data_IF_834170949438
#
_entry.id   IF_834170949438
#
_cell.length_a   1.000
_cell.length_b   1.000
_cell.length_c   1.000
_cell.angle_alpha   90.00
_cell.angle_beta   90.00
_cell.angle_gamma   90.00
#
_symmetry.space_group_name_H-M   'P 1'
#
loop_
_entity.id
_entity.type
_entity.pdbx_description
1 polymer ?
#
# COMPACT_ATOMS: atom_id res chain seq x y z
N UNK A 1 30.35 55.71 1.52
CA UNK A 1 30.35 54.23 0.27
C UNK A 1 28.81 53.47 0.59
N UNK A 2 27.90 53.11 0.21
CA UNK A 2 27.07 52.66 1.28
C UNK A 2 26.55 51.08 1.10
N UNK A 3 25.96 50.39 1.87
CA UNK A 3 25.57 49.34 1.46
C UNK A 3 26.33 47.96 1.13
N UNK A 4 26.51 46.80 2.19
CA UNK A 4 25.91 45.84 3.27
C UNK A 4 24.82 44.92 2.52
N UNK A 5 24.90 43.84 2.78
CA UNK A 5 23.65 42.89 3.18
C UNK A 5 23.86 41.44 3.52
N UNK A 6 23.59 41.65 4.63
CA UNK A 6 22.94 40.31 5.98
C UNK A 6 21.88 39.39 4.63
N UNK A 7 22.61 38.41 4.51
CA UNK A 7 21.18 37.27 4.31
C UNK A 7 20.01 37.13 5.51
N UNK A 8 19.10 37.54 5.84
CA UNK A 8 18.73 37.60 6.90
C UNK A 8 16.95 36.64 6.40
N UNK A 9 17.63 35.57 6.73
CA UNK A 9 15.99 34.21 6.43
C UNK A 9 14.97 35.11 7.14
N UNK A 10 14.05 35.76 6.65
CA UNK A 10 12.63 36.24 7.28
C UNK A 10 11.38 34.74 6.86
N UNK A 11 11.19 34.16 8.47
CA UNK A 11 10.23 33.38 8.22
C UNK A 11 9.03 33.93 8.32
N UNK A 12 8.36 34.68 7.38
CA UNK A 12 6.94 35.08 7.46
C UNK A 12 5.71 34.16 7.79
N UNK A 13 5.16 34.12 9.50
CA UNK A 13 4.38 33.37 9.93
C UNK A 13 2.98 34.56 9.63
N UNK A 14 2.25 33.86 8.78
CA UNK A 14 0.74 34.30 8.68
C UNK A 14 0.20 33.46 9.46
N UNK A 15 -0.32 33.90 10.13
CA UNK A 15 -1.11 33.51 11.52
C UNK A 15 -2.20 33.82 11.18
N UNK A 16 -3.27 33.04 10.34
CA UNK A 16 -4.81 32.92 10.39
C UNK A 16 -5.30 31.84 10.17
N UNK A 17 -5.58 31.31 11.48
CA UNK A 17 -6.71 29.94 11.39
C UNK A 17 -5.88 28.40 11.00
N UNK A 18 -4.76 28.34 12.14
CA UNK A 18 -4.44 27.13 11.98
C UNK A 18 -4.75 25.99 13.51
N UNK A 19 -6.15 25.57 13.39
CA UNK A 19 -6.64 24.93 14.35
C UNK A 19 -7.32 24.03 13.38
N UNK A 20 -7.34 23.06 12.85
CA UNK A 20 -7.66 21.72 12.64
C UNK A 20 -6.90 20.72 11.54
N UNK A 21 -5.98 20.12 11.56
CA UNK A 21 -5.05 19.44 10.98
C UNK A 21 -3.90 18.94 11.13
N UNK A 22 -3.25 18.86 12.27
CA UNK A 22 -2.10 18.00 12.43
C UNK A 22 -1.35 17.07 11.76
N UNK A 23 -1.93 16.86 10.67
CA UNK A 23 -1.67 15.75 10.17
C UNK A 23 -1.15 16.15 8.78
N UNK A 24 -2.09 17.53 8.29
CA UNK A 24 -1.54 18.39 6.65
C UNK A 24 -0.23 19.14 6.90
N UNK A 25 -0.11 19.63 7.85
CA UNK A 25 1.26 20.14 8.45
C UNK A 25 2.40 19.81 8.27
N UNK A 26 2.49 18.18 9.00
CA UNK A 26 3.63 17.32 8.66
C UNK A 26 3.63 16.83 7.47
N UNK A 27 2.84 16.70 6.78
CA UNK A 27 3.47 16.26 5.14
C UNK A 27 4.09 17.71 4.43
N UNK A 28 4.01 18.66 4.85
CA UNK A 28 4.50 19.82 4.35
C UNK A 28 5.73 19.90 4.47
N UNK A 29 6.31 19.47 6.11
CA UNK A 29 7.41 19.36 6.62
C UNK A 29 8.64 18.16 6.11
N UNK A 30 7.69 17.18 5.79
CA UNK A 30 8.57 16.29 5.34
C UNK A 30 9.09 16.40 3.96
N UNK A 31 8.18 17.39 3.28
CA UNK A 31 9.13 17.97 2.11
C UNK A 31 10.42 18.80 2.07
N UNK A 32 10.09 19.46 3.27
CA UNK A 32 11.85 20.05 3.42
C UNK A 32 13.16 19.40 3.57
N UNK A 33 12.24 18.23 4.44
CA UNK A 33 14.32 17.20 4.41
C UNK A 33 14.40 16.33 3.27
N UNK A 34 15.15 16.46 2.99
CA UNK A 34 15.87 15.64 1.51
C UNK A 34 15.83 13.72 1.96
N UNK A 35 15.08 13.15 1.91
CA UNK A 35 14.36 12.01 1.68
C UNK A 35 16.05 11.52 0.99
N UNK A 36 16.99 10.98 2.02
CA UNK A 36 18.19 9.92 1.61
C UNK A 36 17.62 8.28 0.88
N UNK A 37 16.03 8.09 1.03
CA UNK A 37 15.61 6.87 0.33
C UNK A 37 14.68 7.52 -1.09
N UNK A 38 15.34 7.01 -1.80
CA UNK A 38 15.13 7.25 -3.40
C UNK A 38 13.82 6.67 -3.83
N UNK A 39 13.38 6.00 -3.55
CA UNK A 39 12.05 4.67 -3.59
C UNK A 39 11.12 5.51 -2.77
N UNK A 40 9.82 5.85 -3.00
CA UNK A 40 8.85 5.94 -2.26
C UNK A 40 7.35 5.48 -2.30
N UNK A 41 6.47 4.79 -1.52
CA UNK A 41 4.84 4.26 -1.79
C UNK A 41 4.56 5.29 -2.15
N UNK A 42 3.67 5.43 -3.32
CA UNK A 42 2.39 5.92 -3.46
C UNK A 42 0.92 5.46 -2.18
N UNK A 43 0.77 4.48 -3.08
CA UNK A 43 -0.36 3.65 -2.44
C UNK A 43 0.42 2.20 -1.96
N UNK A 44 -0.60 1.76 -1.02
CA UNK A 44 -0.62 0.07 -0.62
C UNK A 44 -2.07 -0.77 -1.06
N UNK A 45 -2.01 -2.01 -1.86
CA UNK A 45 -3.81 -2.14 -1.98
C UNK A 45 -3.25 -4.08 -1.69
N UNK A 46 -4.51 -4.29 -0.57
CA UNK A 46 -4.46 -5.65 -0.46
C UNK A 46 -5.83 -6.19 -1.07
N UNK A 47 -5.32 -7.17 -1.70
CA UNK A 47 -6.19 -8.24 -2.49
C UNK A 47 -6.82 -9.57 -1.83
N UNK A 48 -7.86 -10.16 -1.56
CA UNK A 48 -8.26 -11.12 -1.03
C UNK A 48 -7.69 -12.61 -2.28
N UNK A 49 -7.12 -13.45 -1.56
CA UNK A 49 -6.10 -14.60 -2.71
C UNK A 49 -7.18 -16.24 -2.63
N UNK A 50 -8.26 -15.99 -1.72
CA UNK A 50 -9.02 -17.71 -1.44
C UNK A 50 -9.76 -17.22 -0.91
N UNK A 51 -11.14 -16.37 -1.34
CA UNK A 51 -12.59 -15.91 -0.83
C UNK A 51 -13.44 -17.06 -1.50
N UNK A 52 -13.17 -18.04 -2.52
CA UNK A 52 -13.70 -19.22 -2.88
C UNK A 52 -14.12 -20.13 -1.44
N UNK A 53 -14.96 -20.35 -1.22
CA UNK A 53 -16.21 -21.10 -0.59
C UNK A 53 -15.77 -23.05 -0.79
N UNK A 54 -15.41 -22.94 -2.12
CA UNK A 54 -14.69 -24.69 -2.16
C UNK A 54 -13.49 -24.50 -1.52
N UNK A 55 -12.26 -23.27 -1.30
CA UNK A 55 -11.65 -23.54 -0.41
C UNK A 55 -11.68 -24.36 1.02
N UNK A 56 -10.79 -24.59 1.85
CA UNK A 56 -10.95 -24.92 3.25
C UNK A 56 -10.33 -23.68 4.24
N UNK A 57 -9.48 -23.64 3.32
CA UNK A 57 -8.09 -22.70 4.22
C UNK A 57 -7.39 -21.95 2.89
N UNK A 58 -7.14 -20.67 3.98
CA UNK A 58 -6.74 -19.24 4.03
C UNK A 58 -7.46 -18.49 3.24
N UNK A 59 -8.73 -18.68 4.14
CA UNK A 59 -9.29 -17.47 3.51
C UNK A 59 -9.53 -16.37 3.76
N UNK A 60 -8.36 -15.80 4.96
CA UNK A 60 -7.73 -14.83 5.50
C UNK A 60 -6.43 -14.29 4.77
N UNK A 61 -6.21 -14.64 4.01
CA UNK A 61 -4.65 -14.45 3.08
C UNK A 61 -4.96 -13.71 2.29
N UNK A 62 -4.34 -12.75 2.17
CA UNK A 62 -4.14 -11.60 1.20
C UNK A 62 -2.96 -11.21 0.19
N UNK A 63 -2.60 -11.02 -0.37
CA UNK A 63 -1.89 -10.76 -1.07
C UNK A 63 -1.82 -8.81 -1.38
N UNK A 64 -0.23 -8.61 -0.90
CA UNK A 64 -0.24 -7.06 -1.20
C UNK A 64 0.72 -6.87 -1.66
N UNK A 65 0.18 -5.62 -2.54
CA UNK A 65 0.67 -4.78 -3.47
C UNK A 65 1.18 -3.53 -3.63
N UNK A 66 2.01 -2.72 -4.03
CA UNK A 66 2.43 -1.66 -3.87
C UNK A 66 2.62 -0.79 -4.94
N UNK A 67 2.38 0.50 -5.17
CA UNK A 67 2.91 1.18 -5.89
C UNK A 67 3.63 2.23 -5.63
N UNK A 68 4.99 1.98 -6.36
CA UNK A 68 6.47 2.55 -5.64
C UNK A 68 6.82 3.58 -7.23
N UNK A 69 7.53 5.09 -6.21
CA UNK A 69 7.65 5.87 -7.34
C UNK A 69 9.38 5.88 -6.76
N UNK A 70 9.98 6.37 -8.10
CA UNK A 70 11.99 6.48 -7.94
C UNK A 70 12.07 7.92 -8.21
N UNK A 71 12.32 8.48 -6.93
CA UNK A 71 12.48 9.98 -7.15
C UNK A 71 14.41 10.04 -7.64
N UNK A 72 14.92 9.16 -7.35
CA UNK A 72 16.14 9.48 -7.81
C UNK A 72 17.04 9.59 -9.42
N UNK A 73 17.88 10.21 -9.67
CA UNK A 73 18.41 10.31 -11.07
C UNK A 73 18.82 9.37 -12.31
N UNK A 74 18.85 8.24 -11.14
CA UNK A 74 19.70 6.66 -11.42
C UNK A 74 17.91 5.57 -11.40
N UNK A 75 17.86 4.54 -12.31
CA UNK A 75 17.16 3.62 -12.38
C UNK A 75 17.21 2.77 -11.02
N UNK A 76 16.93 2.51 -10.07
CA UNK A 76 16.37 1.29 -9.11
C UNK A 76 16.20 0.17 -9.61
N UNK A 77 16.69 -1.19 -9.66
CA UNK A 77 16.90 -2.22 -10.10
C UNK A 77 16.78 -2.95 -8.61
N UNK A 78 15.30 -3.56 -8.14
CA UNK A 78 14.37 -4.45 -7.06
C UNK A 78 14.94 -5.79 -7.47
N UNK A 79 15.30 -6.86 -6.76
CA UNK A 79 15.45 -8.27 -6.83
C UNK A 79 15.15 -9.42 -5.62
N UNK A 80 14.54 -8.64 -4.70
CA UNK A 80 13.82 -9.36 -3.85
C UNK A 80 12.82 -8.39 -3.16
N UNK A 81 11.74 -9.21 -1.81
CA UNK A 81 11.22 -8.21 -1.22
C UNK A 81 10.52 -9.65 -0.11
N UNK A 82 10.45 -9.06 0.76
CA UNK A 82 10.00 -10.03 1.96
C UNK A 82 9.08 -8.80 2.50
N UNK A 83 8.18 -10.44 3.54
CA UNK A 83 7.22 -9.17 4.17
C UNK A 83 7.46 -9.27 5.59
N UNK A 84 7.07 -8.80 6.67
CA UNK A 84 7.40 -9.22 7.96
C UNK A 84 6.17 -8.32 8.54
N UNK A 85 5.50 -8.70 9.93
CA UNK A 85 4.07 -7.78 10.79
C UNK A 85 5.04 -7.89 11.93
N UNK A 86 5.06 -6.06 12.46
CA UNK A 86 5.35 -5.47 13.51
C UNK A 86 4.22 -5.30 14.49
N UNK A 87 3.89 -5.42 16.06
CA UNK A 87 3.01 -4.67 16.84
C UNK A 87 1.82 -5.09 16.54
N UNK A 88 1.42 -6.57 15.81
CA UNK A 88 0.41 -7.03 15.47
C UNK A 88 -0.40 -8.28 16.53
N UNK A 89 -1.28 -8.81 16.22
CA UNK A 89 -1.69 -9.76 17.69
C UNK A 89 -2.52 -10.89 16.97
N UNK A 90 -2.98 -10.98 15.94
CA UNK A 90 -3.40 -12.05 14.95
C UNK A 90 -2.94 -11.87 13.44
N UNK A 91 -2.39 -10.80 13.05
CA UNK A 91 -1.86 -10.47 12.20
C UNK A 91 -0.29 -11.68 11.52
N UNK A 92 -0.28 -12.53 10.43
CA UNK A 92 0.53 -13.14 10.57
C UNK A 92 1.25 -12.79 8.83
N UNK A 93 2.80 -13.28 8.62
CA UNK A 93 2.80 -13.61 7.11
C UNK A 93 2.37 -15.04 6.90
N UNK A 94 1.22 -14.89 6.17
CA UNK A 94 0.45 -15.99 5.67
C UNK A 94 1.98 -17.41 5.15
N UNK A 95 1.44 -18.33 5.38
CA UNK A 95 2.36 -20.02 4.59
C UNK A 95 1.90 -19.68 3.34
N UNK A 96 1.12 -19.10 2.66
CA UNK A 96 0.51 -19.26 1.21
C UNK A 96 1.28 -17.90 0.14
N UNK A 97 2.03 -18.01 -0.93
CA UNK A 97 2.28 -16.67 -1.63
C UNK A 97 2.11 -16.98 -3.36
N UNK A 98 2.63 -16.04 -4.17
CA UNK A 98 2.20 -16.21 -5.31
C UNK A 98 3.62 -15.69 -5.88
N UNK A 99 3.76 -16.21 -7.37
CA UNK A 99 4.80 -16.23 -8.30
C UNK A 99 3.68 -15.13 -9.43
N UNK A 100 4.27 -14.26 -10.33
CA UNK A 100 4.16 -13.55 -10.86
C UNK A 100 4.73 -12.90 -11.76
N UNK A 101 4.40 -12.08 -12.60
CA UNK A 101 5.03 -10.91 -13.34
C UNK A 101 4.93 -9.71 -12.15
N UNK A 102 6.09 -8.92 -12.00
CA UNK A 102 6.07 -8.01 -11.23
C UNK A 102 5.98 -8.12 -9.74
N UNK A 103 6.03 -9.75 -9.47
CA UNK A 103 6.24 -9.83 -8.07
C UNK A 103 7.66 -10.63 -7.94
N UNK A 104 8.12 -9.70 -6.34
CA UNK A 104 9.11 -10.11 -6.08
C UNK A 104 9.11 -10.89 -4.37
N UNK A 105 9.70 -12.17 -4.65
CA UNK A 105 9.57 -13.14 -3.30
C UNK A 105 11.17 -13.07 -2.85
N UNK A 106 11.24 -13.40 -1.43
CA UNK A 106 12.29 -13.58 -0.30
C UNK A 106 13.31 -13.55 -1.08
N UNK A 107 13.83 -14.72 -1.90
CA UNK A 107 14.78 -15.28 -2.49
C UNK A 107 15.21 -14.78 -3.48
N UNK A 108 16.27 -14.05 -3.54
CA UNK A 108 17.26 -13.08 -4.60
C UNK A 108 17.01 -13.90 -5.85
N UNK A 109 17.84 -14.91 -5.78
CA UNK A 109 18.26 -15.74 -6.68
C UNK A 109 16.83 -16.10 -7.51
N UNK A 110 15.31 -16.40 -7.20
CA UNK A 110 14.63 -16.74 -7.97
C UNK A 110 13.65 -15.83 -8.36
N UNK A 111 13.94 -14.43 -8.51
CA UNK A 111 13.01 -13.78 -8.77
C UNK A 111 13.82 -13.18 -10.38
N UNK A 112 13.00 -12.48 -11.17
CA UNK A 112 13.09 -11.89 -12.21
C UNK A 112 13.36 -10.41 -11.50
N UNK A 113 14.57 -9.43 -12.17
CA UNK A 113 14.62 -8.46 -11.81
C UNK A 113 13.63 -7.16 -11.84
N UNK A 114 13.23 -5.95 -11.48
CA UNK A 114 12.54 -5.52 -11.78
C UNK A 114 13.14 -3.90 -11.48
N UNK A 115 13.08 -3.05 -12.62
CA UNK A 115 13.70 -1.61 -12.86
C UNK A 115 12.65 -1.01 -13.30
N UNK A 116 13.15 0.45 -11.86
CA UNK A 116 12.40 1.17 -11.97
C UNK A 116 12.91 2.48 -12.49
N UNK A 117 12.88 3.48 -13.49
CA UNK A 117 13.38 4.27 -14.18
C UNK A 117 13.26 5.64 -13.49
N UNK A 118 14.53 6.46 -13.75
CA UNK A 118 14.25 7.90 -12.93
C UNK A 118 12.38 8.21 -13.40
N UNK A 119 11.97 9.29 -11.90
CA UNK A 119 10.83 9.60 -12.24
C UNK A 119 9.81 8.60 -12.36
N UNK A 120 10.08 7.57 -12.56
CA UNK A 120 9.15 6.20 -12.87
C UNK A 120 8.08 6.00 -12.21
N UNK A 121 6.98 5.24 -12.06
CA UNK A 121 6.18 4.96 -10.92
C UNK A 121 5.65 3.26 -11.30
N UNK A 122 5.95 2.69 -10.59
CA UNK A 122 5.47 1.02 -10.76
C UNK A 122 4.43 -0.12 -9.86
N UNK A 123 4.07 -0.34 -10.23
CA UNK A 123 2.77 -1.01 -9.28
C UNK A 123 4.23 -2.85 -9.21
N UNK A 124 4.30 -3.12 -8.21
CA UNK A 124 4.70 -4.46 -7.33
C UNK A 124 3.84 -5.17 -6.63
N UNK A 125 4.12 -6.28 -6.80
CA UNK A 125 3.37 -7.35 -5.92
C UNK A 125 4.65 -7.40 -4.68
N UNK A 126 4.30 -8.18 -3.49
CA UNK A 126 5.18 -9.11 -2.93
C UNK A 126 4.78 -10.43 -2.60
N UNK A 127 5.64 -11.14 -2.90
CA UNK A 127 5.46 -12.80 -3.09
C UNK A 127 4.78 -13.62 -1.94
N UNK A 128 5.20 -13.32 -0.64
CA UNK A 128 4.69 -13.20 0.25
C UNK A 128 3.26 -12.89 0.67
N UNK A 129 2.10 -13.61 1.10
CA UNK A 129 0.77 -12.94 1.23
C UNK A 129 0.81 -12.41 2.81
N UNK A 130 0.12 -11.93 3.30
CA UNK A 130 -0.79 -11.30 5.01
C UNK A 130 -2.21 -12.67 5.34
N UNK A 131 -1.49 -12.93 6.44
CA UNK A 131 -2.30 -13.53 7.11
C UNK A 131 -3.58 -12.78 7.76
N UNK A 132 -4.49 -12.21 7.42
CA UNK A 132 -5.36 -11.31 8.32
C UNK A 132 -6.68 -11.88 9.37
N UNK A 133 -6.06 -12.57 10.10
CA UNK A 133 -7.27 -13.34 10.40
C UNK A 133 -8.25 -13.12 11.06
N UNK A 134 -9.39 -14.18 11.02
CA UNK A 134 -10.79 -13.36 11.40
C UNK A 134 -11.27 -12.64 10.14
N UNK A 135 -10.45 -11.97 8.96
CA UNK A 135 -11.17 -11.00 8.36
C UNK A 135 -12.57 -11.48 7.38
N UNK A 136 -12.40 -12.35 7.06
CA UNK A 136 -13.59 -13.38 6.25
C UNK A 136 -14.87 -13.58 7.09
N UNK A 137 -14.63 -13.45 8.51
CA UNK A 137 -15.53 -13.83 9.59
C UNK A 137 -16.42 -12.29 9.66
N UNK A 138 -15.92 -11.12 9.29
CA UNK A 138 -16.08 -9.56 9.48
C UNK A 138 -16.71 -9.37 8.15
N UNK A 139 -15.61 -9.18 7.02
CA UNK A 139 -16.41 -9.35 5.32
C UNK A 139 -17.19 -10.40 4.86
N UNK A 140 -18.48 -10.38 5.59
CA UNK A 140 -19.52 -11.69 5.30
C UNK A 140 -19.95 -10.80 3.60
N UNK A 141 -21.05 -11.90 2.59
CA UNK A 141 -21.70 -11.61 1.64
C UNK A 141 -23.21 -10.38 2.29
N UNK A 142 -23.42 -10.81 3.31
CA UNK A 142 -24.58 -10.27 3.86
C UNK A 142 -24.23 -8.62 4.52
N UNK A 143 -22.82 -8.67 4.99
CA UNK A 143 -22.80 -6.80 5.39
C UNK A 143 -21.93 -6.33 4.10
N UNK A 144 -21.66 -7.02 3.34
CA UNK A 144 -21.46 -6.47 1.70
C UNK A 144 -22.83 -5.85 1.02
N UNK A 145 -23.70 -6.60 1.26
CA UNK A 145 -24.96 -6.63 0.21
C UNK A 145 -25.07 -5.22 -0.41
N UNK A 146 -25.29 -4.07 0.20
CA UNK A 146 -25.82 -2.63 -0.07
C UNK A 146 -24.22 -2.14 -0.55
N UNK A 147 -23.19 -2.51 -0.79
CA UNK A 147 -21.87 -1.72 -0.86
C UNK A 147 -21.86 -1.74 -2.29
N UNK A 148 -21.94 -0.18 -2.71
CA UNK A 148 -22.10 -0.23 -4.17
C UNK A 148 -20.23 -0.05 -4.79
N UNK A 149 -20.15 -0.85 -5.76
CA UNK A 149 -18.52 -1.70 -5.88
C UNK A 149 -18.91 -0.17 -7.77
N UNK A 150 -17.79 0.34 -7.68
CA UNK A 150 -17.36 1.37 -8.93
C UNK A 150 -16.35 -0.14 -9.63
N UNK A 151 -16.70 -0.12 -11.21
CA UNK A 151 -15.96 -1.04 -11.45
C UNK A 151 -15.34 -0.07 -12.61
N UNK A 152 -13.74 -0.46 -13.23
CA UNK A 152 -13.12 0.14 -14.33
C UNK A 152 -12.91 -1.11 -15.37
N UNK A 153 -12.94 -1.13 -16.87
CA UNK A 153 -13.11 -2.12 -17.45
C UNK A 153 -13.87 -3.59 -17.21
N UNK A 154 -14.41 -3.25 -16.50
CA UNK A 154 -15.11 -4.53 -15.86
C UNK A 154 -14.07 -5.05 -14.72
N UNK A 155 -13.63 -4.14 -14.16
CA UNK A 155 -12.52 -5.23 -12.59
C UNK A 155 -13.14 -3.96 -11.83
N UNK A 156 -13.27 -4.37 -10.19
CA UNK A 156 -13.70 -3.80 -9.03
C UNK A 156 -12.60 -2.78 -9.03
N UNK A 157 -12.71 -1.74 -8.93
CA UNK A 157 -11.83 -0.54 -8.41
C UNK A 157 -12.07 0.26 -7.02
N UNK A 158 -12.78 1.19 -6.69
CA UNK A 158 -13.73 1.30 -5.29
C UNK A 158 -15.08 1.23 -4.89
N UNK A 159 -15.21 1.78 -3.93
CA UNK A 159 -16.72 1.97 -2.87
C UNK A 159 -17.23 3.14 -3.37
N UNK A 160 -18.57 3.47 -3.08
CA UNK A 160 -19.01 4.53 -3.46
C UNK A 160 -19.27 4.70 -1.66
N UNK A 161 -19.64 4.41 -0.62
CA UNK A 161 -19.59 4.30 0.44
C UNK A 161 -18.38 4.52 1.52
N UNK A 162 -17.57 5.77 1.69
CA UNK A 162 -16.33 5.52 2.51
C UNK A 162 -16.46 5.36 3.91
N UNK A 163 -17.93 5.51 4.58
CA UNK A 163 -18.41 5.11 6.36
C UNK A 163 -17.42 3.41 6.07
N UNK A 164 -17.86 2.53 5.14
CA UNK A 164 -17.31 1.21 5.37
C UNK A 164 -15.55 1.63 5.35
N UNK A 165 -14.40 1.96 4.42
CA UNK A 165 -13.25 2.35 5.34
C UNK A 165 -13.20 2.32 7.11
N UNK A 166 -13.80 3.38 7.35
CA UNK A 166 -14.08 3.67 8.29
C UNK A 166 -14.18 2.66 9.40
N UNK A 167 -15.25 1.86 9.03
CA UNK A 167 -15.83 0.01 9.91
C UNK A 167 -14.80 -0.37 9.77
N UNK A 168 -13.83 -0.50 8.10
CA UNK A 168 -13.38 -1.45 8.81
C UNK A 168 -11.91 -1.09 9.43
N UNK A 169 -11.29 0.04 9.41
CA UNK A 169 -9.99 0.35 9.90
C UNK A 169 -10.21 0.08 11.42
N UNK A 170 -11.38 0.65 12.43
CA UNK A 170 -11.84 0.16 13.79
C UNK A 170 -12.16 -1.52 13.79
N UNK A 171 -12.68 -1.98 12.63
CA UNK A 171 -12.31 -3.85 13.20
C UNK A 171 -11.22 -3.81 12.88
N UNK A 172 -9.86 -3.33 12.57
CA UNK A 172 -8.67 -3.96 11.96
C UNK A 172 -7.97 -3.08 13.51
N UNK A 173 -8.22 -1.86 13.80
CA UNK A 173 -7.62 -1.79 14.99
C UNK A 173 -8.38 -2.46 16.75
N UNK A 174 -9.33 -3.10 16.29
CA UNK A 174 -9.86 -4.11 17.60
C UNK A 174 -9.32 -5.03 17.44
N UNK A 175 -8.87 -6.22 16.32
CA UNK A 175 -8.67 -7.25 16.38
C UNK A 175 -7.49 -7.24 15.86
N UNK A 176 -6.66 -6.57 14.99
CA UNK A 176 -5.20 -6.86 14.75
C UNK A 176 -4.03 -5.64 15.77
N UNK A 177 -4.73 -4.37 16.32
CA UNK A 177 -3.97 -3.41 17.25
C UNK A 177 -3.81 -2.34 16.73
N UNK A 178 -3.65 -1.03 17.32
CA UNK A 178 -3.61 0.03 16.68
C UNK A 178 -2.42 0.37 16.01
N UNK A 179 -1.58 -0.49 16.53
CA UNK A 179 0.00 -0.09 16.21
C UNK A 179 0.55 -1.36 15.01
N UNK A 180 -0.54 -2.20 14.77
CA UNK A 180 -0.30 -2.96 13.66
C UNK A 180 0.12 -2.53 12.26
N UNK A 181 1.75 -3.03 12.21
CA UNK A 181 2.13 -2.56 10.55
C UNK A 181 2.50 -3.91 9.66
N UNK A 182 2.28 -3.99 8.13
CA UNK A 182 3.00 -4.60 7.40
C UNK A 182 3.94 -3.63 7.06
N UNK A 183 5.39 -4.82 7.24
CA UNK A 183 6.35 -4.22 6.74
C UNK A 183 7.20 -4.85 5.82
N UNK A 184 7.50 -4.46 4.71
CA UNK A 184 7.86 -4.15 3.04
C UNK A 184 9.45 -4.00 3.09
N UNK A 185 10.13 -5.02 3.45
CA UNK A 185 11.70 -4.75 2.18
C UNK A 185 11.66 -4.96 1.21
N UNK A 186 12.14 -4.26 0.62
CA UNK A 186 12.39 -4.27 -0.77
C UNK A 186 13.94 -4.58 -0.98
N UNK A 187 14.79 -5.35 -1.40
CA UNK A 187 16.53 -5.27 -1.63
C UNK A 187 16.54 -5.33 -3.25
N UNK A 188 17.47 -3.73 -3.37
CA UNK A 188 18.25 -3.52 -4.95
C UNK A 188 19.05 -4.63 -5.34
N UNK A 189 19.67 -4.82 -6.54
CA UNK A 189 20.60 -5.29 -7.24
C UNK A 189 22.08 -4.33 -6.29
N UNK A 190 22.26 -3.43 -5.75
CA UNK A 190 23.12 -2.95 -5.04
C UNK A 190 23.17 -3.38 -3.89
N UNK A 191 22.62 -3.96 -3.34
CA UNK A 191 22.29 -4.57 -1.87
C UNK A 191 21.39 -3.97 -1.19
N UNK A 192 21.01 -2.66 -1.12
CA UNK A 192 20.60 -1.53 -0.42
C UNK A 192 19.02 -1.83 -0.41
N UNK A 193 18.81 -1.62 1.33
CA UNK A 193 17.25 -2.01 1.24
C UNK A 193 16.46 -0.72 1.33
N UNK A 194 15.25 -1.05 1.02
CA UNK A 194 14.23 -0.58 0.60
C UNK A 194 12.94 -0.52 1.48
N UNK A 195 12.57 0.39 3.06
CA UNK A 195 10.97 -0.55 3.75
C UNK A 195 10.07 0.56 3.62
N UNK A 196 8.94 0.04 2.99
CA UNK A 196 7.97 0.57 3.33
C UNK A 196 7.06 -0.06 4.08
N UNK A 197 6.21 0.76 5.03
CA UNK A 197 5.42 0.21 6.55
C UNK A 197 4.27 0.86 6.09
N UNK A 198 3.09 -0.13 6.30
CA UNK A 198 1.50 0.19 6.24
C UNK A 198 0.94 -0.17 7.77
N UNK A 199 0.16 1.21 8.35
CA UNK A 199 -0.33 0.76 9.21
C UNK A 199 -1.90 0.37 8.85
N UNK A 200 -1.63 -0.92 9.41
CA UNK A 200 -3.06 -2.12 9.05
C UNK A 200 -4.39 -0.94 9.22
N UNK A 201 -4.77 -0.47 10.76
CA UNK A 201 -5.78 0.06 11.09
C UNK A 201 -6.06 1.49 10.39
N UNK A 202 -5.33 1.67 9.63
CA UNK A 202 -5.14 3.35 9.58
C UNK A 202 -5.26 3.52 7.51
N UNK A 203 -5.91 2.81 7.11
CA UNK A 203 -6.11 3.07 5.73
C UNK A 203 -7.51 3.93 5.07
N UNK A 204 -6.92 3.94 3.84
CA UNK A 204 -7.74 5.36 3.44
C UNK A 204 -8.61 4.97 2.00
N UNK A 205 -9.15 5.87 1.28
CA UNK A 205 -9.51 5.82 0.16
C UNK A 205 -8.59 5.79 -0.97
N UNK A 206 -9.24 5.25 -2.44
CA UNK A 206 -8.53 6.34 -3.54
C UNK A 206 -7.77 7.29 -4.17
N UNK A 207 -8.54 7.65 -3.33
CA UNK A 207 -7.78 9.42 -3.51
C UNK A 207 -6.29 9.68 -2.61
N UNK A 208 -6.09 8.79 -1.75
CA UNK A 208 -4.82 8.79 -0.94
C UNK A 208 -3.75 8.74 -1.94
N UNK A 209 -2.92 9.47 -1.79
CA UNK A 209 -1.10 9.06 -2.53
C UNK A 209 -0.12 9.44 -1.80
N UNK A 210 -0.40 9.36 -0.59
CA UNK A 210 0.24 9.31 0.78
C UNK A 210 0.91 8.03 1.22
N UNK A 211 1.41 7.31 0.87
CA UNK A 211 1.70 5.42 0.50
C UNK A 211 0.89 4.90 1.90
N UNK A 212 -0.68 5.37 1.87
CA UNK A 212 -1.41 4.57 3.13
C UNK A 212 -1.76 3.12 2.05
N UNK A 213 -2.71 2.24 2.64
CA UNK A 213 -3.28 1.01 2.34
C UNK A 213 -4.88 1.53 1.89
N UNK A 214 -5.56 1.48 0.72
CA UNK A 214 -6.58 1.63 0.16
C UNK A 214 -7.39 0.79 0.40
N UNK A 215 -7.98 1.13 1.77
CA UNK A 215 -9.69 -0.10 2.26
C UNK A 215 -10.30 0.30 1.16
N UNK A 216 -10.85 0.85 0.53
CA UNK A 216 -12.03 0.84 -0.59
C UNK A 216 -11.57 -0.02 -1.40
N UNK A 217 -10.70 -0.16 -2.53
CA UNK A 217 -9.63 -1.29 -3.21
C UNK A 217 -10.27 -2.58 -2.15
N UNK A 218 -9.62 -2.65 -0.80
CA UNK A 218 -9.66 -4.34 -0.46
C UNK A 218 -11.12 -4.15 -0.63
N UNK A 219 -12.33 -3.32 0.28
CA UNK A 219 -13.53 -4.05 0.36
C UNK A 219 -14.17 -4.39 -1.12
N UNK A 220 -14.26 -3.64 -2.34
CA UNK A 220 -14.55 -3.83 -3.91
C UNK A 220 -13.89 -5.25 -3.97
N UNK A 221 -12.65 -5.21 -4.01
CA UNK A 221 -12.37 -6.66 -4.23
C UNK A 221 -12.40 -7.62 -3.51
N UNK A 222 -12.53 -7.62 -2.11
CA UNK A 222 -13.04 -8.24 -1.25
C UNK A 222 -14.75 -8.96 -1.75
N UNK A 223 -15.67 -8.00 -1.92
CA UNK A 223 -17.19 -8.35 -2.35
C UNK A 223 -17.16 -9.18 -4.07
N UNK A 224 -15.96 -8.63 -4.66
CA UNK A 224 -16.39 -8.62 -5.93
C UNK A 224 -14.92 -10.71 -6.38
N UNK A 225 -14.72 -10.79 -5.32
CA UNK A 225 -13.37 -11.68 -5.69
C UNK A 225 -13.99 -12.54 -6.64
N UNK A 226 -14.95 -13.12 -6.89
CA UNK A 226 -14.76 -13.74 -8.42
C UNK A 226 -14.94 -13.51 -9.55
N UNK A 227 -14.45 -11.87 -9.68
CA UNK A 227 -13.62 -11.48 -10.95
C UNK A 227 -12.86 -11.16 -11.21
N UNK A 228 -11.83 -11.71 -10.07
CA UNK A 228 -10.49 -11.45 -9.70
C UNK A 228 -9.82 -12.24 -11.55
N UNK A 229 -10.17 -11.87 -12.52
CA UNK A 229 -8.51 -11.91 -13.54
C UNK A 229 -7.42 -11.49 -12.95
N UNK A 230 -6.80 -10.74 -11.51
CA UNK A 230 -6.35 -10.10 -10.49
C UNK A 230 -5.21 -10.83 -9.77
N UNK A 231 -5.39 -12.12 -10.52
CA UNK A 231 -4.38 -13.01 -9.63
C UNK A 231 -3.36 -13.55 -10.45
N UNK A 232 -3.36 -12.83 -11.51
CA UNK A 232 -2.14 -12.65 -12.26
C UNK A 232 -2.01 -11.11 -11.91
N UNK A 233 -0.73 -10.82 -10.99
CA UNK A 233 -0.29 -9.75 -10.31
C UNK A 233 -0.23 -8.53 -11.43
N UNK A 234 -0.19 -7.18 -10.91
CA UNK A 234 0.09 -6.09 -11.82
C UNK A 234 0.55 -6.05 -12.84
N UNK A 235 0.33 -5.59 -14.36
CA UNK A 235 1.28 -5.77 -15.65
C UNK A 235 2.29 -4.50 -15.09
N UNK A 236 3.68 -4.99 -15.38
CA UNK A 236 4.67 -4.37 -15.06
C UNK A 236 4.93 -2.76 -16.36
N UNK A 237 3.97 -2.10 -15.67
CA UNK A 237 3.63 -0.96 -16.67
C UNK A 237 2.69 -0.17 -16.12
N UNK A 238 2.49 1.53 -16.65
CA UNK A 238 0.88 1.93 -16.28
C UNK A 238 -0.31 1.09 -16.08
N UNK A 239 -1.30 0.92 -15.27
CA UNK A 239 -2.66 0.48 -15.71
C UNK A 239 -3.44 0.58 -16.67
N UNK A 240 -2.95 1.91 -17.43
CA UNK A 240 -3.83 2.30 -18.23
C UNK A 240 -3.00 1.97 -20.21
N UNK A 241 -2.60 1.06 -19.92
CA UNK A 241 -1.61 0.57 -21.18
C UNK A 241 -2.60 -0.28 -21.52
N UNK A 242 -3.33 -0.53 -21.98
CA UNK A 242 -4.33 -1.11 -22.82
C UNK A 242 -5.94 -1.47 -22.97
#
# INVERSE_FOLDING_TARGET
>A
MVRGLSVALAVAIASVGLLSDAGGAWSLLKAFIPNKEPLVAIQGRLSPVFRNPGFSSNHDDVSLSLQVRNYSEAPVTLIAASLSVENARTVTVAKSGGKGRCTLGSDRNENSPITIAPGATQWLTVGDNVELRGVSSYLTDERLSEVFVHETAGRPFSIAQLTYVEDLNAYFDKVYGSQAIIKVTMQSISNKEHIFTFPIAQGKDLFATDGSLHHDWFIANWKNWRNIRSLGGYKCGNEYDS
#
